data_IF_051947050812
#
_entry.id   IF_051947050812
#
_cell.length_a   1.000
_cell.length_b   1.000
_cell.length_c   1.000
_cell.angle_alpha   90.00
_cell.angle_beta   90.00
_cell.angle_gamma   90.00
#
_symmetry.space_group_name_H-M   'P 1'
#
loop_
_entity.id
_entity.type
_entity.pdbx_description
1 polymer ?
#
# COMPACT_ATOMS: atom_id res chain seq x y z
N UNK A 1 0.27 -31.27 -21.99
CA UNK A 1 0.39 -31.17 -20.76
C UNK A 1 1.59 -30.03 -20.47
N UNK A 2 2.88 -30.16 -21.09
CA UNK A 2 3.89 -29.00 -20.94
C UNK A 2 3.45 -27.97 -21.52
N UNK A 3 2.32 -27.82 -22.83
CA UNK A 3 2.02 -26.60 -23.31
C UNK A 3 1.31 -25.68 -22.08
N UNK A 4 0.36 -26.21 -21.30
CA UNK A 4 -0.44 -25.82 -20.37
C UNK A 4 0.93 -25.41 -19.32
N UNK A 5 1.79 -26.14 -19.03
CA UNK A 5 2.50 -25.40 -17.93
C UNK A 5 3.42 -24.46 -18.10
N UNK A 6 3.54 -24.32 -19.56
CA UNK A 6 4.01 -23.05 -19.91
C UNK A 6 3.24 -21.69 -20.18
N UNK A 7 2.17 -21.85 -20.66
CA UNK A 7 0.93 -20.98 -20.52
C UNK A 7 0.55 -20.16 -19.09
N UNK A 8 0.88 -21.48 -17.88
CA UNK A 8 0.59 -20.93 -16.46
C UNK A 8 2.00 -20.43 -16.56
N UNK A 9 3.12 -20.40 -16.21
CA UNK A 9 4.17 -20.04 -16.37
C UNK A 9 4.74 -18.32 -17.00
N UNK A 10 3.59 -18.52 -18.45
CA UNK A 10 3.94 -17.14 -18.98
C UNK A 10 3.07 -15.77 -18.29
N UNK A 11 1.75 -16.82 -17.79
CA UNK A 11 0.35 -15.49 -17.10
C UNK A 11 1.31 -15.38 -15.48
N UNK A 12 2.36 -16.07 -15.15
CA UNK A 12 2.65 -15.95 -13.30
C UNK A 12 3.70 -14.55 -13.65
N UNK A 13 4.11 -14.87 -14.47
CA UNK A 13 5.39 -13.76 -15.07
C UNK A 13 4.57 -12.60 -15.55
N UNK A 14 4.01 -12.31 -16.39
CA UNK A 14 2.99 -11.06 -16.48
C UNK A 14 2.40 -10.41 -15.63
N UNK A 15 1.67 -11.12 -14.91
CA UNK A 15 1.29 -10.93 -13.20
C UNK A 15 2.12 -10.00 -12.40
N UNK A 16 3.16 -10.79 -12.27
CA UNK A 16 4.29 -10.36 -11.47
C UNK A 16 4.71 -8.85 -12.09
N UNK A 17 5.03 -8.77 -13.49
CA UNK A 17 5.35 -7.43 -14.15
C UNK A 17 4.33 -6.25 -13.94
N UNK A 18 3.31 -6.96 -14.18
CA UNK A 18 2.00 -5.62 -13.69
C UNK A 18 1.87 -5.68 -12.41
N UNK A 19 1.53 -6.51 -11.39
CA UNK A 19 2.10 -5.64 -9.81
C UNK A 19 2.93 -5.09 -9.74
N UNK A 20 4.35 -5.51 -10.38
CA UNK A 20 5.96 -4.60 -10.21
C UNK A 20 5.81 -2.70 -10.24
N UNK A 21 4.89 -3.08 -12.11
CA UNK A 21 4.55 -1.53 -12.49
C UNK A 21 3.40 -0.85 -11.86
N UNK A 22 2.45 -1.47 -11.62
CA UNK A 22 1.53 -0.91 -10.29
C UNK A 22 1.96 -0.15 -9.17
N UNK A 23 3.42 -1.06 -8.54
CA UNK A 23 3.54 -0.68 -7.75
C UNK A 23 4.48 0.71 -7.62
N UNK A 24 4.88 0.78 -9.07
CA UNK A 24 5.86 2.11 -9.09
C UNK A 24 4.98 3.26 -9.41
N UNK A 25 3.67 2.99 -10.03
CA UNK A 25 2.34 3.96 -10.64
C UNK A 25 1.83 4.55 -8.60
N UNK A 26 1.92 3.80 -8.15
CA UNK A 26 1.48 3.71 -6.39
C UNK A 26 2.12 4.60 -5.73
N UNK A 27 3.73 4.43 -5.74
CA UNK A 27 4.53 5.11 -5.00
C UNK A 27 4.81 6.41 -5.83
N UNK A 28 4.66 6.60 -7.36
CA UNK A 28 4.83 8.01 -7.59
C UNK A 28 3.35 8.79 -7.42
N UNK A 29 2.36 8.18 -7.26
CA UNK A 29 0.89 8.70 -6.36
C UNK A 29 1.41 9.43 -5.32
N UNK A 30 2.05 8.70 -4.60
CA UNK A 30 1.93 9.13 -3.19
C UNK A 30 3.01 10.16 -3.10
N UNK A 31 4.21 9.86 -4.34
CA UNK A 31 5.39 11.03 -4.19
C UNK A 31 4.40 12.62 -4.31
N UNK A 32 3.56 12.68 -5.61
CA UNK A 32 2.74 13.48 -5.80
C UNK A 32 1.72 13.82 -4.95
N UNK A 33 1.10 13.16 -4.05
CA UNK A 33 0.81 13.75 -2.67
C UNK A 33 1.08 14.29 -1.84
N UNK A 34 2.88 14.25 -1.66
CA UNK A 34 3.28 14.89 -0.48
C UNK A 34 3.79 16.21 -1.39
N UNK A 35 3.57 16.25 -2.30
CA UNK A 35 4.10 17.27 -3.29
C UNK A 35 2.98 18.10 -3.12
N UNK A 36 1.93 17.86 -3.42
CA UNK A 36 0.44 18.82 -3.43
C UNK A 36 0.03 19.35 -2.27
N UNK A 37 0.81 18.54 -1.12
CA UNK A 37 0.22 18.25 0.27
C UNK A 37 1.08 19.08 1.09
N UNK A 38 2.11 20.24 1.10
CA UNK A 38 3.20 20.67 1.83
C UNK A 38 3.43 20.40 3.38
N UNK A 39 2.51 20.28 3.81
CA UNK A 39 1.94 20.34 4.86
C UNK A 39 2.09 18.73 6.22
N UNK A 40 1.78 17.75 4.95
CA UNK A 40 1.78 16.66 5.26
C UNK A 40 3.00 16.27 5.15
N UNK A 41 3.88 15.37 6.68
CA UNK A 41 4.84 14.84 6.72
C UNK A 41 5.28 13.64 6.62
N UNK A 42 4.07 13.19 7.05
CA UNK A 42 4.12 11.13 8.05
C UNK A 42 2.48 10.70 7.64
N UNK A 43 2.58 9.79 6.81
CA UNK A 43 1.13 8.89 6.97
C UNK A 43 1.56 7.59 7.54
N UNK A 44 0.92 7.15 8.39
CA UNK A 44 0.90 5.85 9.40
C UNK A 44 -1.06 5.06 8.68
N UNK A 45 -0.70 3.53 8.40
CA UNK A 45 -1.84 2.84 7.51
C UNK A 45 -1.73 1.98 8.68
N UNK A 46 -3.13 1.87 9.23
CA UNK A 46 -3.16 0.69 10.05
C UNK A 46 -3.12 -0.99 9.13
N UNK A 47 -2.25 -2.02 9.66
CA UNK A 47 -2.35 -3.21 8.84
C UNK A 47 -2.58 -4.06 10.05
N UNK A 48 -3.14 -5.00 9.55
CA UNK A 48 -3.55 -6.59 9.82
C UNK A 48 -2.98 -7.78 9.45
N UNK A 49 -2.25 -8.57 9.96
CA UNK A 49 -1.37 -9.49 9.26
C UNK A 49 -1.23 -10.86 10.32
N UNK A 50 -2.53 -11.39 10.01
CA UNK A 50 -2.67 -12.54 11.17
C UNK A 50 -2.47 -14.00 10.99
N UNK A 51 -1.11 -14.17 11.26
CA UNK A 51 -0.96 -16.17 11.32
C UNK A 51 -2.01 -16.86 11.98
N UNK A 52 -2.91 -17.65 11.59
CA UNK A 52 -3.88 -18.64 11.99
C UNK A 52 -2.69 -19.69 12.22
N UNK A 53 -2.48 -20.19 13.68
CA UNK A 53 -2.05 -21.57 13.77
C UNK A 53 -2.48 -23.01 13.49
N UNK A 54 -3.56 -22.93 13.48
CA UNK A 54 -4.43 -24.07 12.94
C UNK A 54 -4.26 -23.81 11.41
N UNK A 55 -3.10 -24.03 10.54
CA UNK A 55 -2.71 -24.46 9.06
C UNK A 55 -4.03 -23.67 8.68
N UNK A 56 -4.73 -22.76 8.49
CA UNK A 56 -5.59 -21.73 7.73
C UNK A 56 -4.75 -21.03 7.22
N UNK A 57 -5.60 -20.39 5.88
CA UNK A 57 -4.81 -18.81 5.54
C UNK A 57 -4.34 -17.81 6.23
N UNK A 58 -3.08 -16.82 6.24
CA UNK A 58 -2.86 -15.80 6.97
C UNK A 58 -4.06 -14.68 6.74
N UNK A 59 -4.51 -14.05 6.78
CA UNK A 59 -5.22 -12.98 6.67
C UNK A 59 -4.81 -11.54 6.63
N UNK A 60 -4.38 -11.02 5.90
CA UNK A 60 -3.99 -10.06 5.91
C UNK A 60 -4.85 -8.68 4.98
N UNK A 61 -5.03 -7.89 5.89
CA UNK A 61 -5.81 -6.37 5.80
C UNK A 61 -5.12 -5.26 6.28
N UNK A 62 -5.36 -4.37 5.15
CA UNK A 62 -4.85 -2.90 5.40
C UNK A 62 -5.86 -1.70 5.89
N UNK A 63 -6.23 -1.39 6.96
CA UNK A 63 -7.09 -0.41 7.62
C UNK A 63 -7.14 0.91 6.57
N UNK A 64 -7.22 1.79 5.80
CA UNK A 64 -7.11 2.57 5.33
C UNK A 64 -7.90 3.75 5.96
N UNK A 65 -9.29 3.29 6.39
CA UNK A 65 -10.25 4.46 7.55
C UNK A 65 -9.24 4.91 8.15
N UNK A 66 -8.40 3.81 9.05
CA UNK A 66 -8.23 4.31 10.39
C UNK A 66 -6.67 4.67 10.11
N UNK A 67 -5.86 5.42 8.57
CA UNK A 67 -5.35 6.03 8.33
C UNK A 67 -4.98 7.53 9.13
N UNK A 68 -3.80 7.43 9.67
CA UNK A 68 -3.58 8.73 10.40
C UNK A 68 -2.41 9.52 9.88
N UNK A 69 -2.53 10.84 9.43
CA UNK A 69 -1.39 11.83 8.62
C UNK A 69 -0.70 12.50 9.89
N UNK A 70 0.41 13.03 9.91
CA UNK A 70 1.02 14.02 10.80
C UNK A 70 1.76 14.91 10.04
N UNK A 71 1.62 16.13 10.40
CA UNK A 71 2.18 17.34 10.23
C UNK A 71 4.05 17.25 10.22
N UNK A 72 5.04 18.42 9.72
CA UNK A 72 6.28 18.39 10.84
C UNK A 72 6.54 18.52 11.90
N UNK A 73 5.84 18.79 12.77
CA UNK A 73 5.40 18.07 14.57
C UNK A 73 4.85 17.49 15.04
N UNK A 74 4.69 16.09 14.36
CA UNK A 74 4.17 14.91 14.12
C UNK A 74 2.62 15.18 15.06
N UNK A 75 2.12 16.24 14.71
CA UNK A 75 0.68 16.40 15.33
C UNK A 75 -0.07 15.87 14.14
N UNK A 76 -1.23 15.48 15.00
CA UNK A 76 -2.50 14.90 13.47
C UNK A 76 -3.00 15.75 12.78
N UNK A 77 -3.43 15.86 11.74
CA UNK A 77 -4.06 16.59 10.61
C UNK A 77 -5.18 16.24 10.67
N UNK A 78 -6.28 17.04 10.52
CA UNK A 78 -7.38 16.56 10.71
C UNK A 78 -7.90 15.80 9.72
N UNK A 79 -8.55 14.57 10.19
CA UNK A 79 -9.52 13.59 8.93
C UNK A 79 -10.44 14.40 7.94
N UNK A 80 -10.45 15.35 8.16
CA UNK A 80 -11.24 16.39 6.77
C UNK A 80 -10.43 16.63 6.11
N UNK A 81 -9.12 16.78 6.09
CA UNK A 81 -8.17 17.07 5.05
C UNK A 81 -8.55 16.48 3.99
N UNK A 82 -8.10 16.64 2.03
CA UNK A 82 -8.66 15.93 1.76
C UNK A 82 -7.59 14.61 1.31
N UNK A 83 -6.31 15.08 2.31
CA UNK A 83 -5.10 13.95 1.81
C UNK A 83 -5.99 11.97 2.09
N UNK A 84 -6.56 12.45 3.18
CA UNK A 84 -7.62 11.03 4.02
C UNK A 84 -8.38 10.40 2.20
N UNK A 85 -9.25 11.17 1.79
CA UNK A 85 -9.94 10.59 1.19
C UNK A 85 -8.76 9.97 -0.19
N UNK A 86 -7.57 10.87 -0.53
CA UNK A 86 -7.26 10.35 -1.40
C UNK A 86 -6.39 9.12 -1.71
N UNK A 87 -6.11 9.32 -0.21
CA UNK A 87 -4.66 7.83 0.46
C UNK A 87 -6.13 6.62 0.39
N UNK A 88 -7.24 6.59 0.64
CA UNK A 88 -8.26 5.85 1.24
C UNK A 88 -8.58 5.26 -0.68
N UNK A 89 -8.93 6.26 -1.45
CA UNK A 89 -9.13 5.85 -2.64
C UNK A 89 -7.95 5.01 -3.17
N UNK A 90 -6.56 5.50 -2.92
CA UNK A 90 -5.83 4.92 -3.46
C UNK A 90 -5.56 3.14 -3.06
N UNK A 91 -5.97 3.21 -1.90
CA UNK A 91 -5.79 1.53 -1.08
C UNK A 91 -7.19 0.97 -1.71
N UNK A 92 -8.36 1.52 -1.60
CA UNK A 92 -9.40 0.58 -2.48
C UNK A 92 -8.99 0.27 -4.25
N UNK A 93 -8.68 0.82 -4.85
CA UNK A 93 -7.90 0.95 -6.07
C UNK A 93 -6.83 -0.45 -6.13
N UNK A 94 -5.95 -0.91 -4.80
CA UNK A 94 -5.39 -2.05 -4.74
C UNK A 94 -5.93 -3.34 -4.21
N UNK A 95 -7.01 -3.00 -3.74
CA UNK A 95 -7.51 -3.70 -2.67
C UNK A 95 -7.91 -5.27 -3.60
N UNK A 96 -8.14 -4.88 -5.28
CA UNK A 96 -8.53 -5.93 -5.65
C UNK A 96 -7.92 -6.83 -6.10
N UNK A 97 -8.13 -8.37 -5.88
CA UNK A 97 -7.04 -9.56 -5.89
C UNK A 97 -5.87 -9.27 -4.88
N UNK A 98 -5.91 -8.58 -3.76
CA UNK A 98 -4.99 -8.61 -2.47
C UNK A 98 -3.24 -8.16 -2.79
N UNK A 99 -3.88 -7.10 -3.96
CA UNK A 99 -2.31 -6.55 -4.82
C UNK A 99 -1.37 -5.96 -3.44
N UNK A 100 -2.30 -5.14 -2.96
CA UNK A 100 -1.48 -4.46 -1.78
C UNK A 100 -0.70 -5.43 -0.72
N UNK A 101 -1.40 -7.15 -0.56
CA UNK A 101 -0.76 -7.79 0.39
C UNK A 101 0.62 -8.25 -0.21
N UNK A 102 1.13 -8.18 -1.70
CA UNK A 102 2.35 -8.52 -2.02
C UNK A 102 3.44 -7.60 -1.46
N UNK A 103 2.93 -6.53 -1.23
CA UNK A 103 3.98 -5.31 -1.11
C UNK A 103 4.54 -4.92 0.44
N UNK A 104 3.54 -5.34 1.48
CA UNK A 104 3.37 -5.33 2.60
C UNK A 104 3.15 -6.00 3.31
N UNK A 105 3.27 -7.48 3.08
CA UNK A 105 3.22 -8.74 3.65
C UNK A 105 3.88 -9.16 4.94
N UNK A 106 5.37 -8.27 4.82
CA UNK A 106 6.19 -8.90 5.62
C UNK A 106 6.03 -7.51 6.80
N UNK A 107 5.47 -6.32 6.39
CA UNK A 107 5.15 -5.22 7.11
C UNK A 107 4.75 -5.92 8.46
N UNK A 108 5.10 -5.51 9.51
CA UNK A 108 4.98 -5.53 11.51
C UNK A 108 4.67 -4.21 11.85
N UNK A 109 3.48 -4.02 12.08
CA UNK A 109 2.83 -2.52 12.55
C UNK A 109 2.17 -1.70 11.33
N UNK A 110 2.36 -0.94 11.62
CA UNK A 110 1.71 0.29 10.90
C UNK A 110 2.34 0.61 9.46
N UNK A 111 2.01 0.76 8.12
CA UNK A 111 2.47 1.10 6.88
C UNK A 111 2.96 2.78 7.33
N UNK A 112 4.47 3.00 6.83
CA UNK A 112 4.34 4.07 6.84
C UNK A 112 4.87 5.12 6.11
N UNK A 113 4.78 6.32 5.73
CA UNK A 113 4.83 6.83 4.61
C UNK A 113 5.43 8.71 5.38
N UNK A 114 7.20 8.64 5.11
CA UNK A 114 7.44 9.50 4.99
C UNK A 114 7.81 10.38 4.09
N UNK A 115 7.62 11.93 4.26
CA UNK A 115 8.26 12.91 3.18
C UNK A 115 9.36 12.89 2.45
N UNK A 116 9.71 12.56 3.60
CA UNK A 116 11.68 12.53 3.49
C UNK A 116 12.51 11.42 2.46
N UNK A 117 12.03 10.18 2.75
CA UNK A 117 12.06 8.89 2.21
C UNK A 117 11.23 8.30 1.55
N UNK A 118 10.21 9.16 1.17
CA UNK A 118 9.66 9.27 -0.44
C UNK A 118 9.79 9.97 -1.49
N UNK A 119 10.21 10.88 -1.19
CA UNK A 119 10.58 12.17 -2.24
C UNK A 119 11.98 12.00 -2.67
N UNK A 120 12.32 11.47 -1.20
CA UNK A 120 14.42 11.23 -1.95
C UNK A 120 14.55 10.26 -2.90
N UNK A 121 13.91 9.74 -2.84
CA UNK A 121 14.33 8.11 -4.19
C UNK A 121 13.99 9.10 -5.67
#
# INVERSE_FOLDING_TARGET
MKDTIKEILALNKTKEKLVSKLKKEFDNKIKDLFKKYPEVDRIAIPINNHEYNDGDDTSFEVYACDMIAFDKNEDEIDSKHAIYAEIINLFELTEIDNIHESWYSKEYGDIEMCRKTTLKG
#
